data_IF_935236273328
#
_entry.id   IF_935236273328
#
_cell.length_a   1.000
_cell.length_b   1.000
_cell.length_c   1.000
_cell.angle_alpha   90.00
_cell.angle_beta   90.00
_cell.angle_gamma   90.00
#
_symmetry.space_group_name_H-M   'P 1'
#
loop_
_entity.id
_entity.type
_entity.pdbx_description
1 polymer ?
#
# COMPACT_ATOMS: atom_id res chain seq x y z
N UNK A 1 45.97 32.27 4.47
CA UNK A 1 45.57 31.03 6.03
C UNK A 1 45.02 29.47 4.85
N UNK A 2 45.71 28.79 4.64
CA UNK A 2 45.27 27.28 4.17
C UNK A 2 44.18 26.73 5.34
N UNK A 3 42.88 26.40 4.36
CA UNK A 3 41.96 25.85 5.38
C UNK A 3 42.49 24.40 5.51
N UNK A 4 42.65 23.38 6.11
CA UNK A 4 43.08 22.17 6.49
C UNK A 4 42.56 21.36 6.06
N UNK A 5 43.16 20.13 5.97
CA UNK A 5 42.43 18.89 5.29
C UNK A 5 41.10 18.55 6.08
N UNK A 6 39.84 18.42 5.76
CA UNK A 6 38.71 17.53 5.75
C UNK A 6 39.03 16.54 6.51
N UNK A 7 38.01 16.29 7.73
CA UNK A 7 38.73 15.02 8.53
C UNK A 7 37.49 13.93 8.18
N UNK A 8 38.79 13.04 8.00
CA UNK A 8 37.93 11.67 7.48
C UNK A 8 36.53 11.13 8.33
N UNK A 9 35.55 10.42 7.54
CA UNK A 9 34.57 9.59 8.42
C UNK A 9 34.92 8.52 8.83
N UNK A 10 33.91 9.11 10.32
CA UNK A 10 34.23 8.47 11.76
C UNK A 10 34.83 6.92 11.87
N UNK A 11 34.10 5.94 10.65
CA UNK A 11 34.44 4.46 10.61
C UNK A 11 36.27 4.50 10.31
N UNK A 12 36.62 5.26 9.21
CA UNK A 12 38.00 5.21 8.70
C UNK A 12 38.64 5.51 10.15
N UNK A 13 38.74 6.50 10.85
CA UNK A 13 39.26 7.11 11.98
C UNK A 13 39.25 6.39 13.33
N UNK A 14 38.55 5.47 13.06
CA UNK A 14 38.33 4.15 14.01
C UNK A 14 39.30 3.25 13.89
N UNK A 15 39.51 2.46 12.53
CA UNK A 15 40.26 1.59 11.57
C UNK A 15 42.05 2.05 11.61
N UNK A 16 42.19 3.87 12.10
CA UNK A 16 43.08 3.98 11.57
C UNK A 16 44.32 4.50 13.18
N UNK A 17 43.65 4.27 14.19
CA UNK A 17 43.90 4.33 15.70
C UNK A 17 44.25 5.71 15.98
N UNK A 18 44.09 6.14 17.31
CA UNK A 18 44.26 7.32 17.46
C UNK A 18 45.82 7.95 17.79
N UNK A 19 46.14 8.32 16.81
CA UNK A 19 48.24 8.41 16.62
C UNK A 19 48.58 9.84 17.75
N UNK A 20 47.23 10.15 17.69
CA UNK A 20 47.69 11.95 18.81
C UNK A 20 46.71 11.66 19.70
N UNK A 21 47.06 11.73 21.26
CA UNK A 21 46.82 11.01 22.46
C UNK A 21 46.01 12.57 22.70
N UNK A 22 45.39 12.99 21.92
CA UNK A 22 44.64 14.34 22.15
C UNK A 22 43.17 13.94 22.07
N UNK A 23 42.43 14.26 23.40
CA UNK A 23 41.05 13.61 23.68
C UNK A 23 40.47 14.27 22.56
N UNK A 24 39.54 13.80 21.56
CA UNK A 24 38.74 14.51 20.38
C UNK A 24 37.80 15.18 21.47
N UNK A 25 37.49 16.35 20.90
CA UNK A 25 35.96 17.25 21.12
C UNK A 25 34.97 16.71 21.06
N UNK A 26 35.03 15.26 21.18
CA UNK A 26 33.34 14.54 21.13
C UNK A 26 32.58 14.73 22.41
N UNK A 27 33.13 15.81 23.33
CA UNK A 27 32.31 15.93 24.65
C UNK A 27 31.45 17.10 24.04
N UNK A 28 31.50 17.62 22.82
CA UNK A 28 30.64 18.79 22.82
C UNK A 28 29.79 18.25 21.15
N UNK A 29 29.85 17.55 20.56
CA UNK A 29 29.11 16.85 19.51
C UNK A 29 28.51 15.46 19.99
N UNK A 30 28.34 15.27 21.08
CA UNK A 30 27.29 14.06 21.72
C UNK A 30 26.22 14.56 22.32
N UNK A 31 25.75 15.74 21.79
CA UNK A 31 24.52 16.47 22.00
C UNK A 31 23.77 16.32 20.97
N UNK A 32 23.99 15.84 19.41
CA UNK A 32 22.63 15.69 18.73
C UNK A 32 22.35 14.37 19.08
N UNK A 33 21.04 14.63 19.62
CA UNK A 33 20.53 13.07 20.25
C UNK A 33 20.06 12.09 18.59
N UNK A 34 21.32 11.22 19.08
CA UNK A 34 20.64 10.09 17.77
C UNK A 34 19.29 10.10 17.73
N UNK A 35 19.14 10.04 16.51
CA UNK A 35 17.68 10.10 15.97
C UNK A 35 17.42 8.24 16.73
N UNK A 36 16.32 8.06 17.74
CA UNK A 36 16.15 6.57 17.52
C UNK A 36 15.72 5.95 17.03
N UNK A 37 16.51 4.95 16.54
CA UNK A 37 16.72 3.82 16.04
C UNK A 37 15.51 2.96 16.54
N UNK A 38 14.25 2.86 16.08
CA UNK A 38 12.84 1.84 16.23
C UNK A 38 14.01 1.02 16.94
N UNK A 39 13.85 0.86 17.93
CA UNK A 39 14.22 -0.65 18.94
C UNK A 39 12.72 -1.24 18.47
N UNK A 40 12.61 -2.39 17.40
CA UNK A 40 11.73 -3.64 17.96
C UNK A 40 11.42 -3.72 19.15
N UNK A 41 10.06 -3.15 19.57
CA UNK A 41 9.38 -3.59 21.03
C UNK A 41 9.49 -4.81 20.82
N UNK A 42 10.61 -5.69 22.01
CA UNK A 42 10.19 -6.77 22.29
C UNK A 42 8.96 -7.38 22.63
N UNK A 43 8.60 -8.17 21.64
CA UNK A 43 7.14 -8.42 21.46
C UNK A 43 6.90 -9.74 22.24
N UNK A 44 7.01 -9.90 23.60
CA UNK A 44 6.14 -10.59 24.50
C UNK A 44 5.14 -10.90 23.55
N UNK A 45 4.50 -12.74 23.91
CA UNK A 45 3.98 -13.35 22.82
C UNK A 45 2.42 -12.24 23.06
N UNK A 46 1.48 -11.52 21.90
CA UNK A 46 0.49 -10.80 21.86
C UNK A 46 -0.94 -11.66 22.41
N UNK A 47 -1.35 -11.72 23.71
CA UNK A 47 -2.15 -12.43 24.49
C UNK A 47 -3.69 -12.15 24.03
N UNK A 48 -4.73 -13.10 23.28
CA UNK A 48 -6.07 -13.00 22.81
C UNK A 48 -7.09 -12.32 24.09
N UNK A 49 -7.49 -11.31 23.82
CA UNK A 49 -8.64 -10.87 24.72
C UNK A 49 -9.41 -12.01 25.44
N UNK A 50 -10.03 -11.65 26.68
CA UNK A 50 -10.23 -12.35 27.05
C UNK A 50 -12.09 -13.04 26.63
N UNK A 51 -12.87 -11.79 25.70
CA UNK A 51 -13.94 -12.44 25.58
C UNK A 51 -13.49 -12.98 23.97
N UNK A 52 -12.68 -13.14 23.40
CA UNK A 52 -12.04 -13.88 22.03
C UNK A 52 -12.44 -15.26 22.43
N UNK A 53 -11.97 -15.77 23.69
CA UNK A 53 -11.67 -17.33 24.06
C UNK A 53 -13.17 -17.71 24.30
N UNK A 54 -14.54 -16.69 24.50
CA UNK A 54 -15.57 -17.37 24.31
C UNK A 54 -16.18 -17.99 23.02
N UNK A 55 -15.55 -17.57 21.80
CA UNK A 55 -15.59 -18.00 20.85
C UNK A 55 -14.31 -19.03 20.22
N UNK A 56 -14.37 -20.23 20.20
CA UNK A 56 -13.20 -21.07 19.88
C UNK A 56 -12.59 -21.21 18.53
N UNK A 57 -14.04 -21.05 17.24
CA UNK A 57 -13.19 -20.86 16.31
C UNK A 57 -12.50 -19.45 15.67
N UNK A 58 -12.58 -18.70 16.92
CA UNK A 58 -12.28 -16.96 16.39
C UNK A 58 -10.53 -17.14 17.23
N UNK A 59 -10.76 -18.07 17.99
CA UNK A 59 -9.45 -18.43 18.63
C UNK A 59 -8.82 -19.36 18.45
N UNK A 60 -9.03 -20.01 17.05
CA UNK A 60 -8.20 -20.65 16.30
C UNK A 60 -7.48 -19.93 15.25
N UNK A 61 -7.99 -19.23 14.46
CA UNK A 61 -8.03 -18.27 13.46
C UNK A 61 -6.74 -17.07 14.28
N UNK A 62 -6.79 -16.93 15.58
CA UNK A 62 -6.02 -16.05 16.14
C UNK A 62 -4.33 -16.90 16.67
N UNK A 63 -4.66 -18.04 17.18
CA UNK A 63 -3.59 -18.63 17.27
C UNK A 63 -3.07 -19.53 15.91
N UNK A 64 -2.84 -19.40 14.85
CA UNK A 64 -2.73 -19.45 13.41
C UNK A 64 -1.99 -18.20 13.10
N UNK A 65 -2.34 -17.09 13.13
CA UNK A 65 -1.82 -15.86 12.46
C UNK A 65 -1.71 -15.28 13.44
N UNK A 66 -1.56 -14.81 14.74
CA UNK A 66 -1.25 -14.37 15.82
C UNK A 66 0.82 -14.61 15.67
N UNK A 67 1.03 -15.87 15.28
CA UNK A 67 2.66 -16.05 15.85
C UNK A 67 3.30 -15.54 14.70
N UNK A 68 2.42 -15.62 13.48
CA UNK A 68 3.04 -15.32 12.27
C UNK A 68 3.28 -13.55 11.98
N UNK A 69 2.33 -12.99 13.02
CA UNK A 69 2.40 -11.23 12.68
C UNK A 69 3.50 -10.98 13.37
N UNK A 70 3.49 -12.09 14.57
CA UNK A 70 4.15 -11.62 15.84
C UNK A 70 6.05 -11.66 15.09
N UNK A 71 6.05 -12.64 14.37
CA UNK A 71 7.32 -12.94 13.70
C UNK A 71 8.07 -11.95 12.97
N UNK A 72 7.15 -11.15 12.53
CA UNK A 72 6.65 -10.25 11.36
C UNK A 72 6.92 -8.71 11.92
N UNK A 73 6.83 -8.52 12.97
CA UNK A 73 6.82 -7.20 14.34
C UNK A 73 5.71 -6.54 13.82
N UNK A 74 4.50 -7.25 13.04
CA UNK A 74 3.18 -6.59 12.18
C UNK A 74 2.10 -6.65 13.66
N UNK A 75 2.48 -7.23 14.36
CA UNK A 75 1.40 -7.59 15.35
C UNK A 75 1.83 -7.04 17.21
N UNK A 76 1.48 -5.67 17.63
CA UNK A 76 2.22 -5.55 18.84
C UNK A 76 0.50 -5.65 20.01
N UNK A 77 0.60 -5.00 21.41
CA UNK A 77 0.13 -5.75 22.43
C UNK A 77 -0.91 -4.51 22.47
N UNK A 78 -0.77 -3.80 21.33
CA UNK A 78 -2.01 -1.97 21.43
C UNK A 78 -3.34 -3.03 20.36
N UNK A 79 -2.44 -3.57 19.36
CA UNK A 79 -3.63 -4.28 18.38
C UNK A 79 -3.83 -5.60 18.61
N UNK A 80 -4.09 -5.94 19.80
CA UNK A 80 -4.79 -7.19 19.82
C UNK A 80 -5.81 -7.53 20.02
N UNK A 81 -6.26 -5.70 20.07
CA UNK A 81 -8.22 -5.94 20.31
C UNK A 81 -8.79 -5.78 18.86
N UNK A 82 -8.13 -4.81 18.05
CA UNK A 82 -8.58 -4.94 16.51
C UNK A 82 -7.93 -6.15 15.86
N UNK A 83 -7.19 -7.16 16.35
CA UNK A 83 -6.61 -7.82 15.53
C UNK A 83 -7.82 -9.00 16.05
N UNK A 84 -8.34 -9.03 16.75
CA UNK A 84 -9.50 -10.46 17.95
C UNK A 84 -10.89 -9.92 17.39
N UNK A 85 -10.97 -9.04 16.76
CA UNK A 85 -12.05 -8.27 16.18
C UNK A 85 -12.05 -8.90 14.47
N UNK A 86 -10.93 -8.67 14.10
CA UNK A 86 -10.56 -9.66 12.61
C UNK A 86 -10.80 -11.21 12.63
N UNK A 87 -10.29 -11.64 13.64
CA UNK A 87 -10.49 -13.36 13.71
C UNK A 87 -12.27 -13.74 14.35
N UNK A 88 -12.65 -12.46 15.00
CA UNK A 88 -14.21 -12.92 14.69
C UNK A 88 -15.29 -12.77 13.38
N UNK A 89 -14.47 -11.86 12.19
CA UNK A 89 -15.20 -11.47 11.50
C UNK A 89 -14.72 -12.34 10.32
N UNK A 90 -13.66 -12.99 10.47
CA UNK A 90 -13.23 -13.82 9.64
C UNK A 90 -14.06 -15.63 10.10
N UNK A 91 -14.45 -15.58 11.02
CA UNK A 91 -15.68 -16.80 11.35
C UNK A 91 -16.67 -16.23 10.80
N UNK A 92 -17.37 -15.38 10.83
CA UNK A 92 -18.44 -14.84 10.73
C UNK A 92 -18.37 -14.82 8.98
N UNK A 93 -17.70 -14.71 8.44
CA UNK A 93 -17.63 -14.13 7.13
C UNK A 93 -17.86 -16.05 6.54
N UNK A 94 -16.94 -17.42 7.20
CA UNK A 94 -17.21 -18.17 6.87
C UNK A 94 -18.90 -18.91 7.24
N UNK A 95 -19.28 -18.08 8.14
CA UNK A 95 -20.69 -18.76 8.00
C UNK A 95 -21.58 -18.30 7.06
N UNK A 96 -21.26 -16.96 6.86
CA UNK A 96 -21.92 -16.50 5.83
C UNK A 96 -22.04 -17.05 4.49
N UNK A 97 -20.67 -17.51 3.99
CA UNK A 97 -20.16 -17.85 3.23
C UNK A 97 -21.09 -19.32 2.88
N UNK A 98 -20.85 -20.18 3.92
CA UNK A 98 -21.33 -21.67 4.20
C UNK A 98 -22.98 -21.88 3.80
N UNK A 99 -23.49 -20.21 4.02
CA UNK A 99 -24.82 -20.01 4.29
C UNK A 99 -25.17 -19.79 2.80
N UNK A 100 -24.51 -18.85 2.06
CA UNK A 100 -24.86 -18.35 0.79
C UNK A 100 -24.30 -19.80 -0.33
N UNK A 101 -23.37 -20.77 -0.11
CA UNK A 101 -23.12 -21.98 -0.60
C UNK A 101 -24.20 -23.34 -0.58
N UNK A 102 -25.29 -22.89 0.57
CA UNK A 102 -26.07 -23.93 0.44
C UNK A 102 -27.32 -23.48 0.07
N UNK A 103 -27.72 -22.22 0.09
CA UNK A 103 -29.18 -21.77 -0.13
C UNK A 103 -28.99 -20.58 -1.39
N UNK A 104 -28.25 -20.33 -1.73
CA UNK A 104 -27.83 -19.58 -3.06
C UNK A 104 -27.58 -18.37 -2.72
N UNK A 105 -27.41 -17.30 -4.02
CA UNK A 105 -27.28 -15.83 -3.95
C UNK A 105 -28.29 -14.86 -3.78
N UNK A 106 -29.58 -15.64 -4.33
CA UNK A 106 -31.24 -15.45 -4.46
C UNK A 106 -32.34 -16.54 -3.59
N UNK A 107 -33.04 -15.49 -3.86
CA UNK A 107 -34.09 -16.54 -3.19
C UNK A 107 -35.21 -16.05 -3.63
N UNK A 108 -36.34 -16.88 -3.53
CA UNK A 108 -37.62 -16.10 -3.78
C UNK A 108 -38.44 -15.43 -2.84
N UNK A 109 -38.81 -14.44 -3.26
CA UNK A 109 -39.65 -13.83 -2.13
C UNK A 109 -41.17 -13.48 -2.68
N UNK A 110 -42.21 -13.71 -1.70
CA UNK A 110 -43.78 -13.51 -2.00
C UNK A 110 -43.80 -11.99 -1.39
N UNK A 111 -43.95 -10.95 -2.50
CA UNK A 111 -44.36 -9.44 -1.92
C UNK A 111 -46.13 -9.73 -1.52
N UNK A 112 -46.32 -8.55 -0.71
CA UNK A 112 -47.36 -8.42 -0.39
C UNK A 112 -49.05 -8.36 -1.54
N UNK A 113 -48.23 -8.35 -2.55
CA UNK A 113 -49.52 -8.21 -3.66
C UNK A 113 -49.61 -9.93 -4.30
N UNK A 114 -48.44 -10.13 -4.00
CA UNK A 114 -48.57 -12.17 -4.01
C UNK A 114 -47.65 -12.43 -5.28
N UNK A 115 -47.36 -11.67 -5.92
CA UNK A 115 -46.04 -11.84 -6.83
C UNK A 115 -44.86 -12.29 -6.64
N UNK A 116 -44.21 -12.86 -6.97
CA UNK A 116 -42.92 -13.52 -6.72
C UNK A 116 -41.75 -13.18 -7.22
N UNK A 117 -41.00 -12.41 -6.15
CA UNK A 117 -39.67 -11.36 -6.43
C UNK A 117 -39.03 -12.46 -6.42
N UNK A 118 -37.25 -11.98 -7.20
CA UNK A 118 -36.28 -12.76 -6.55
C UNK A 118 -35.49 -11.38 -5.71
N UNK A 119 -35.70 -11.68 -4.32
CA UNK A 119 -34.62 -10.91 -3.74
C UNK A 119 -32.99 -11.79 -3.25
N UNK A 120 -32.00 -10.64 -3.14
CA UNK A 120 -30.92 -11.18 -2.49
C UNK A 120 -30.69 -11.91 -1.20
N UNK A 121 -30.09 -12.53 -1.19
CA UNK A 121 -30.00 -13.48 0.31
C UNK A 121 -29.33 -12.66 1.29
N UNK A 122 -29.78 -12.31 2.60
CA UNK A 122 -28.91 -11.61 3.32
C UNK A 122 -27.74 -12.18 3.91
N UNK A 123 -27.67 -13.76 3.79
CA UNK A 123 -26.14 -14.02 4.21
C UNK A 123 -24.99 -13.59 3.41
N UNK A 124 -25.75 -13.55 1.99
CA UNK A 124 -24.49 -12.86 0.60
C UNK A 124 -24.13 -11.36 1.03
N UNK A 125 -25.44 -10.78 1.72
CA UNK A 125 -24.82 -9.29 1.71
C UNK A 125 -24.21 -8.82 2.92
N UNK A 126 -24.45 -9.90 3.99
CA UNK A 126 -23.42 -9.66 4.96
C UNK A 126 -22.02 -10.29 4.98
N UNK A 127 -22.11 -11.81 3.95
CA UNK A 127 -20.51 -11.59 3.59
C UNK A 127 -19.89 -10.53 2.76
N UNK A 128 -20.65 -9.92 1.62
CA UNK A 128 -20.13 -8.68 0.81
C UNK A 128 -19.44 -7.68 1.77
N UNK A 129 -20.45 -7.06 3.11
CA UNK A 129 -19.71 -6.37 4.01
C UNK A 129 -18.66 -6.95 4.54
N UNK A 130 -18.82 -8.29 5.35
CA UNK A 130 -17.81 -8.43 6.24
C UNK A 130 -16.30 -8.66 5.00
N UNK A 131 -16.43 -9.07 3.50
CA UNK A 131 -15.11 -8.73 2.67
C UNK A 131 -14.57 -7.49 3.05
N UNK A 132 -15.13 -6.34 2.57
CA UNK A 132 -14.81 -4.91 3.03
C UNK A 132 -14.09 -4.61 3.98
N UNK A 133 -14.30 -5.09 5.14
CA UNK A 133 -13.82 -4.73 6.42
C UNK A 133 -12.65 -5.84 6.25
N UNK A 134 -12.47 -6.83 6.23
CA UNK A 134 -12.18 -8.42 6.33
C UNK A 134 -10.37 -7.38 5.13
N UNK A 135 -11.22 -6.89 3.78
CA UNK A 135 -9.68 -6.62 3.17
C UNK A 135 -9.34 -4.98 3.81
N UNK A 136 -9.75 -4.29 4.58
CA UNK A 136 -9.50 -2.97 4.77
C UNK A 136 -8.16 -3.46 6.49
N UNK A 137 -8.67 -4.18 6.96
CA UNK A 137 -8.21 -4.58 7.92
C UNK A 137 -6.93 -5.56 7.95
N UNK A 138 -7.01 -6.82 7.19
CA UNK A 138 -5.70 -7.00 5.98
C UNK A 138 -4.66 -6.01 5.54
N UNK A 139 -5.23 -5.00 5.14
CA UNK A 139 -4.51 -4.05 4.47
C UNK A 139 -3.37 -3.53 5.53
N UNK A 140 -4.27 -3.17 6.75
CA UNK A 140 -3.84 -2.17 7.80
C UNK A 140 -2.31 -3.08 8.51
N UNK A 141 -2.99 -4.22 8.82
CA UNK A 141 -1.55 -5.15 9.50
C UNK A 141 -0.59 -5.66 8.44
N UNK A 142 -0.43 -5.24 7.45
CA UNK A 142 0.15 -5.67 6.35
C UNK A 142 0.21 -7.16 5.85
N UNK A 143 -1.16 -7.76 6.09
CA UNK A 143 -0.86 -9.15 5.59
C UNK A 143 -1.00 -9.49 3.92
N UNK A 144 -1.05 -8.16 3.56
CA UNK A 144 -1.64 -8.23 1.94
C UNK A 144 -0.09 -7.99 1.24
N UNK A 145 0.59 -8.59 -0.07
CA UNK A 145 1.80 -8.39 -0.49
C UNK A 145 1.41 -7.13 -0.89
N UNK A 146 0.66 -6.13 -1.43
CA UNK A 146 0.45 -4.98 -2.19
C UNK A 146 0.55 -3.81 -1.58
N UNK A 147 0.03 -4.18 -0.17
CA UNK A 147 0.13 -3.43 1.03
C UNK A 147 1.24 -2.89 1.42
N UNK A 148 2.26 -3.95 1.86
CA UNK A 148 3.61 -4.07 2.12
C UNK A 148 4.21 -3.21 1.46
N UNK A 149 4.20 -3.58 0.14
CA UNK A 149 4.77 -2.93 -1.03
C UNK A 149 4.69 -1.12 -1.22
N UNK A 150 3.34 -1.32 -1.37
CA UNK A 150 3.16 0.59 -1.32
C UNK A 150 3.75 1.01 0.38
N UNK A 151 3.66 0.38 1.28
CA UNK A 151 4.21 1.30 2.64
C UNK A 151 5.85 1.11 2.49
N UNK A 152 6.32 0.27 1.46
CA UNK A 152 7.89 0.17 1.32
C UNK A 152 8.37 1.38 0.38
N UNK A 153 7.18 1.65 -0.48
CA UNK A 153 7.62 1.96 -1.68
C UNK A 153 7.38 3.86 -1.11
N UNK A 154 6.21 3.89 0.04
CA UNK A 154 6.25 5.64 0.25
C UNK A 154 7.02 5.69 1.05
N UNK A 155 7.58 4.71 2.05
CA UNK A 155 8.76 4.93 2.96
C UNK A 155 10.23 5.43 2.68
N UNK A 156 10.17 5.29 0.98
CA UNK A 156 11.50 5.05 0.21
C UNK A 156 11.62 6.51 -0.63
N UNK A 157 10.31 7.01 -0.66
CA UNK A 157 9.83 7.97 -1.38
C UNK A 157 10.13 9.06 -0.34
N UNK A 158 9.77 9.37 1.02
CA UNK A 158 9.82 9.87 2.32
C UNK A 158 11.23 10.03 2.74
N UNK A 159 12.32 8.91 2.26
CA UNK A 159 13.14 8.92 2.95
C UNK A 159 14.67 9.33 1.59
N UNK A 160 13.85 10.27 0.52
CA UNK A 160 14.62 10.43 -0.74
C UNK A 160 15.20 9.74 -1.68
N UNK A 161 15.10 8.61 -1.46
CA UNK A 161 15.00 7.43 -2.49
C UNK A 161 14.27 7.41 -3.53
N UNK A 162 13.49 8.39 -3.80
CA UNK A 162 12.37 8.24 -5.14
C UNK A 162 13.06 9.14 -5.73
N UNK A 163 13.59 10.22 -6.11
CA UNK A 163 14.18 11.08 -6.46
C UNK A 163 15.17 10.97 -8.00
N UNK A 164 15.30 9.77 -7.82
CA UNK A 164 16.27 8.74 -9.17
C UNK A 164 15.74 8.89 -10.36
N UNK A 165 14.17 8.54 -10.81
CA UNK A 165 13.59 8.25 -11.72
C UNK A 165 12.44 9.80 -11.52
N UNK A 166 11.88 10.19 -10.45
CA UNK A 166 10.97 10.95 -10.59
C UNK A 166 11.13 12.47 -11.29
N UNK A 167 12.60 12.67 -12.19
CA UNK A 167 12.10 13.63 -12.88
C UNK A 167 11.94 13.86 -13.88
N UNK A 168 10.47 15.29 -13.72
CA UNK A 168 9.41 15.08 -14.73
C UNK A 168 10.57 15.30 -16.30
N UNK A 169 10.21 15.11 -17.27
CA UNK A 169 10.87 15.13 -18.43
C UNK A 169 10.80 16.53 -18.71
N UNK A 170 11.75 17.70 -18.80
CA UNK A 170 12.22 18.69 -18.71
C UNK A 170 11.03 19.00 -20.04
N UNK A 171 10.24 19.93 -18.93
CA UNK A 171 9.34 21.30 -19.56
C UNK A 171 10.66 22.10 -20.16
N UNK A 172 10.76 22.00 -21.43
CA UNK A 172 11.18 22.95 -22.44
C UNK A 172 10.42 24.11 -22.04
N UNK A 173 10.77 25.33 -21.72
CA UNK A 173 10.67 26.50 -20.78
C UNK A 173 10.99 27.42 -22.33
N UNK A 174 9.96 27.22 -23.16
CA UNK A 174 10.07 28.47 -24.17
C UNK A 174 8.56 29.47 -23.56
N UNK A 175 9.12 30.39 -23.20
CA UNK A 175 8.45 31.75 -22.88
C UNK A 175 9.06 32.66 -24.20
N UNK A 176 7.92 32.39 -24.92
CA UNK A 176 7.62 33.95 -26.29
C UNK A 176 6.82 34.05 -26.35
N UNK A 177 6.46 35.41 -26.01
CA UNK A 177 4.92 36.61 -25.99
C UNK A 177 4.32 36.42 -27.08
N UNK A 178 2.97 35.73 -27.59
CA UNK A 178 2.74 36.30 -28.58
C UNK A 178 1.40 37.62 -28.35
N UNK A 179 1.68 38.50 -29.11
CA UNK A 179 0.74 39.71 -29.30
C UNK A 179 -0.26 39.24 -29.55
N UNK A 180 -1.44 39.76 -29.19
CA UNK A 180 -3.15 39.07 -29.46
C UNK A 180 -3.52 39.69 -30.98
N UNK A 181 -3.90 38.80 -31.73
CA UNK A 181 -4.50 39.27 -32.90
C UNK A 181 -5.97 39.28 -32.70
N UNK A 182 -6.26 40.59 -33.32
CA UNK A 182 -8.21 40.58 -33.37
C UNK A 182 -8.78 39.74 -34.37
N UNK A 183 -10.21 40.09 -34.08
CA UNK A 183 -11.42 38.77 -34.40
C UNK A 183 -11.35 37.98 -36.08
N UNK A 184 -12.32 37.46 -35.84
CA UNK A 184 -12.83 36.70 -37.00
C UNK A 184 -12.30 35.97 -38.17
N UNK A 185 -12.91 34.79 -38.46
CA UNK A 185 -14.09 34.43 -38.88
C UNK A 185 -14.47 32.95 -39.07
N UNK A 186 -15.15 32.49 -38.51
CA UNK A 186 -15.79 31.21 -38.72
C UNK A 186 -15.96 30.23 -39.83
N UNK A 187 -15.13 29.40 -40.24
CA UNK A 187 -15.47 28.06 -41.05
C UNK A 187 -14.78 27.44 -41.20
N UNK A 188 -15.39 26.11 -41.19
CA UNK A 188 -15.75 24.35 -42.01
C UNK A 188 -14.51 23.57 -40.89
N UNK A 189 -15.59 23.06 -39.79
CA UNK A 189 -15.04 21.70 -39.25
C UNK A 189 -15.40 20.77 -40.22
N UNK A 190 -13.71 20.72 -40.68
CA UNK A 190 -13.65 19.86 -42.06
C UNK A 190 -12.30 18.55 -41.85
N UNK A 191 -11.99 18.47 -40.80
CA UNK A 191 -10.40 17.60 -40.50
C UNK A 191 -9.91 16.80 -39.93
N UNK A 192 -11.17 16.24 -39.07
CA UNK A 192 -10.57 14.79 -37.65
C UNK A 192 -10.66 13.53 -38.45
N UNK A 193 -10.62 13.42 -39.48
CA UNK A 193 -11.07 11.93 -40.40
C UNK A 193 -9.69 12.08 -41.42
N UNK A 194 -8.14 13.17 -41.16
CA UNK A 194 -7.41 12.67 -42.00
C UNK A 194 -6.03 12.03 -41.02
N UNK A 195 -6.38 12.17 -39.62
CA UNK A 195 -5.19 11.19 -38.68
C UNK A 195 -5.07 9.83 -38.82
N UNK A 196 -6.10 8.97 -39.50
CA UNK A 196 -6.13 7.28 -39.34
C UNK A 196 -5.53 7.05 -40.94
N UNK A 197 -5.18 7.75 -41.77
CA UNK A 197 -5.47 7.08 -42.83
C UNK A 197 -3.49 7.14 -43.31
N UNK A 198 -2.78 7.35 -42.67
CA UNK A 198 -1.17 7.24 -41.78
C UNK A 198 -1.08 5.70 -41.49
N UNK A 199 -1.75 5.06 -40.75
CA UNK A 199 -1.41 3.65 -40.32
C UNK A 199 -1.88 2.34 -41.22
N UNK A 200 -2.24 2.48 -42.04
CA UNK A 200 -2.36 1.35 -43.52
C UNK A 200 -1.42 0.96 -43.89
N UNK A 201 -0.36 -0.24 -43.08
CA UNK A 201 0.69 -1.10 -44.07
C UNK A 201 0.33 -2.21 -45.16
N UNK A 202 0.76 -2.23 -46.61
CA UNK A 202 0.27 -2.91 -47.71
C UNK A 202 0.13 -4.08 -47.29
N UNK A 203 -0.15 -4.95 -47.69
CA UNK A 203 0.15 -6.92 -47.65
C UNK A 203 1.12 -7.23 -48.61
N UNK A 204 1.41 -8.52 -47.88
CA UNK A 204 3.14 -8.99 -48.80
C UNK A 204 2.54 -9.61 -49.76
N UNK A 205 3.41 -9.20 -50.67
CA UNK A 205 3.69 -9.70 -52.75
C UNK A 205 3.47 -10.88 -52.15
N UNK A 206 2.89 -11.51 -52.55
CA UNK A 206 3.21 -13.10 -53.17
C UNK A 206 4.20 -13.35 -53.84
N UNK A 207 4.81 -14.57 -53.67
CA UNK A 207 6.06 -14.83 -54.88
C UNK A 207 5.39 -15.26 -56.15
N UNK A 208 6.79 -15.19 -57.28
CA UNK A 208 6.30 -15.39 -57.98
C UNK A 208 6.90 -16.89 -58.55
N UNK A 209 6.15 -17.26 -59.13
CA UNK A 209 5.89 -19.22 -59.58
C UNK A 209 6.64 -20.21 -58.74
#
# INVERSE_FOLDING_TARGET
MARGRKPDAPGLQEAKGNPGKRQKSKAKQASKPAEPKPTPVAAGGVKPPKWLRRSPAATEVWNEFAPLLTKLNLLTPLDAFPFARYCRYVVDWLAADKAVSKEGVWFNATDTNGEKTKKRHPAFHARQELEKCLSSIEAQFGMRPDSRYKLLAEQARALGFGGLFDQPAASGDNTETPAQPDAVDEDDIGDVIGVMKGMDSPPPVGRPN
#
